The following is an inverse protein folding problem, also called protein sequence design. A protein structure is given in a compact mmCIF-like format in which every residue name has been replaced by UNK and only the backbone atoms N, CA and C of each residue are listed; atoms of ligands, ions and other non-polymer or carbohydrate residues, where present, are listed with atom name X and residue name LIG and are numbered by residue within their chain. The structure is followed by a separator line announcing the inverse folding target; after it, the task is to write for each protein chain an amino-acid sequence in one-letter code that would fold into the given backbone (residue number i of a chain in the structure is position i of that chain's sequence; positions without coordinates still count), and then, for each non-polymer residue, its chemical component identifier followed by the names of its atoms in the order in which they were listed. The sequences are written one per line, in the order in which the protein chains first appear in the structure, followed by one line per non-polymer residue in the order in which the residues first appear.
data_IF_001942310015
#
_entry.id   IF_001942310015
#
_cell.length_a   1.000
_cell.length_b   1.000
_cell.length_c   1.000
_cell.angle_alpha   90.00
_cell.angle_beta   90.00
_cell.angle_gamma   90.00
#
_symmetry.space_group_name_H-M   'P 1'
#
loop_
_entity.id
_entity.type
_entity.pdbx_description
1 polymer ?
#
# COMPACT_ATOMS: atom_id res chain seq x y z
N UNK A 1 14.67 14.89 16.97
CA UNK A 1 14.90 14.10 15.63
C UNK A 1 13.78 14.92 14.84
N UNK A 2 13.73 15.82 13.81
CA UNK A 2 12.88 16.18 12.95
C UNK A 2 12.28 14.96 12.21
N UNK A 3 10.78 14.71 12.06
CA UNK A 3 10.45 13.32 11.10
C UNK A 3 9.86 14.12 9.96
N UNK A 4 10.69 13.50 9.28
CA UNK A 4 11.08 13.97 7.55
C UNK A 4 10.22 12.97 6.32
N UNK A 5 9.83 11.47 6.82
CA UNK A 5 9.12 10.65 5.93
C UNK A 5 7.50 10.57 6.58
N UNK A 6 6.89 10.60 5.86
CA UNK A 6 5.23 10.06 6.10
C UNK A 6 5.01 9.24 5.59
N UNK A 7 4.56 7.90 6.24
CA UNK A 7 4.14 6.81 5.74
C UNK A 7 2.57 6.81 6.19
N UNK A 8 1.61 7.23 5.10
CA UNK A 8 0.43 6.65 5.25
C UNK A 8 -0.59 5.63 4.69
N UNK A 9 -1.00 4.57 6.05
CA UNK A 9 -1.56 3.40 5.97
C UNK A 9 -3.20 4.08 6.43
N UNK A 10 -4.21 3.24 5.77
CA UNK A 10 -5.50 3.54 5.46
C UNK A 10 -6.39 2.05 5.71
N UNK A 11 -7.46 2.70 5.84
CA UNK A 11 -8.94 1.88 5.29
C UNK A 11 -9.32 2.13 4.29
N UNK A 12 -9.91 1.30 3.73
CA UNK A 12 -10.45 1.53 2.09
C UNK A 12 -12.07 2.46 2.75
N UNK A 13 -12.36 3.77 1.71
CA UNK A 13 -13.12 4.76 1.88
C UNK A 13 -13.43 6.03 2.96
N UNK A 14 -12.00 5.56 3.91
CA UNK A 14 -11.79 6.58 4.64
C UNK A 14 -11.26 8.25 4.51
N UNK A 15 -10.96 8.13 3.43
CA UNK A 15 -10.47 9.46 2.89
C UNK A 15 -8.58 9.56 3.01
N UNK A 16 -8.10 8.52 3.70
CA UNK A 16 -6.87 8.65 3.97
C UNK A 16 -5.72 8.53 2.20
N UNK A 17 -6.07 8.34 1.10
CA UNK A 17 -5.57 8.94 0.03
C UNK A 17 -5.38 10.59 -0.43
N UNK A 18 -6.58 11.26 -0.14
CA UNK A 18 -6.72 12.60 0.20
C UNK A 18 -6.63 12.92 0.87
N UNK A 19 -6.48 12.59 1.93
CA UNK A 19 -5.52 13.37 3.58
C UNK A 19 -4.47 13.23 3.22
N UNK A 20 -3.31 12.33 2.79
CA UNK A 20 -1.80 11.91 2.80
C UNK A 20 -1.89 13.11 1.59
N UNK A 21 -2.82 13.30 0.22
CA UNK A 21 -1.67 14.10 -0.21
C UNK A 21 -2.44 15.69 -0.11
N UNK A 22 -3.11 15.94 0.67
CA UNK A 22 -2.94 17.25 1.20
C UNK A 22 -2.35 17.42 2.31
N UNK A 23 -1.56 16.54 3.09
CA UNK A 23 -0.62 16.26 3.89
C UNK A 23 0.71 16.94 2.98
N UNK A 24 0.92 16.26 2.06
CA UNK A 24 2.04 16.46 1.16
C UNK A 24 2.20 17.92 0.47
N UNK A 25 1.26 18.35 -0.57
CA UNK A 25 0.57 20.01 -0.57
C UNK A 25 1.36 21.21 0.37
N UNK A 26 0.78 20.61 1.78
CA UNK A 26 0.70 21.65 2.48
C UNK A 26 2.23 22.20 3.18
N UNK A 27 2.88 20.48 3.26
CA UNK A 27 4.35 20.51 3.59
C UNK A 27 5.45 20.74 2.35
N UNK A 28 5.06 20.83 0.97
CA UNK A 28 5.57 21.32 -0.49
C UNK A 28 6.29 19.80 -0.08
N UNK A 29 5.74 18.48 0.00
CA UNK A 29 7.10 17.53 -0.02
C UNK A 29 6.49 16.84 -1.59
N UNK A 30 6.79 16.07 -2.03
CA UNK A 30 6.85 14.55 -2.99
C UNK A 30 6.02 14.03 -1.85
N UNK A 31 4.80 13.30 -2.92
CA UNK A 31 3.78 12.53 -2.52
C UNK A 31 3.79 11.06 -3.56
N UNK A 32 4.12 9.79 -2.67
CA UNK A 32 3.73 8.89 -4.02
C UNK A 32 3.12 7.62 -3.40
N UNK A 33 2.45 7.16 -4.49
CA UNK A 33 1.42 6.84 -4.43
C UNK A 33 1.37 6.05 -6.22
N UNK A 34 0.53 6.85 -7.26
CA UNK A 34 0.97 5.97 -8.29
C UNK A 34 2.50 6.01 -9.13
N UNK A 35 3.21 7.21 -8.45
CA UNK A 35 4.35 7.39 -9.09
C UNK A 35 5.39 6.06 -8.26
N UNK A 36 5.21 5.38 -7.39
CA UNK A 36 5.70 4.02 -6.72
C UNK A 36 5.38 2.88 -7.07
N UNK A 37 4.48 2.74 -7.99
CA UNK A 37 4.03 1.18 -8.85
C UNK A 37 5.00 1.77 -9.88
N UNK A 38 4.70 2.86 -10.64
CA UNK A 38 5.31 3.49 -11.77
C UNK A 38 6.96 2.94 -11.96
N UNK A 39 8.01 3.80 -10.80
CA UNK A 39 8.99 3.15 -10.13
C UNK A 39 9.24 2.07 -10.36
N UNK A 40 8.47 0.94 -9.76
CA UNK A 40 8.93 -0.49 -9.41
C UNK A 40 8.38 -1.38 -11.09
N UNK A 41 7.43 -0.91 -11.53
CA UNK A 41 7.51 -1.10 -12.45
C UNK A 41 8.15 -1.26 -13.92
N UNK A 42 8.72 -0.12 -13.61
CA UNK A 42 10.40 0.61 -14.76
C UNK A 42 11.83 -0.61 -14.51
N UNK A 43 11.59 -0.83 -12.85
CA UNK A 43 12.55 -1.74 -12.41
C UNK A 43 12.38 -2.94 -12.40
N UNK A 44 11.35 -3.41 -12.28
CA UNK A 44 11.50 -5.16 -12.73
C UNK A 44 10.71 -5.43 -14.25
N UNK A 45 10.06 -4.45 -14.71
CA UNK A 45 9.51 -5.02 -16.43
C UNK A 45 7.85 -5.56 -15.92
N UNK A 46 7.31 -6.07 -14.50
CA UNK A 46 6.39 -5.63 -14.55
C UNK A 46 5.10 -5.34 -15.31
N UNK A 47 3.95 -5.86 -14.76
CA UNK A 47 2.84 -4.89 -15.45
C UNK A 47 2.05 -3.99 -14.42
N UNK A 48 2.18 -2.64 -14.71
CA UNK A 48 1.89 -1.99 -13.87
C UNK A 48 0.59 -2.29 -12.60
N UNK A 49 -0.99 -3.29 -13.26
CA UNK A 49 -1.76 -3.62 -13.10
C UNK A 49 -1.25 -4.31 -12.10
N UNK A 50 -0.53 -5.78 -12.39
CA UNK A 50 0.03 -6.81 -11.63
C UNK A 50 0.63 -6.11 -10.03
N UNK A 51 1.63 -5.15 -10.32
CA UNK A 51 1.81 -4.64 -9.04
C UNK A 51 1.20 -3.90 -8.25
N UNK A 52 -0.27 -3.24 -8.52
CA UNK A 52 -1.28 -2.67 -8.48
C UNK A 52 -1.83 -3.21 -7.18
N UNK A 53 -2.24 -4.40 -8.06
CA UNK A 53 -2.96 -5.65 -7.43
C UNK A 53 -2.18 -6.36 -6.07
N UNK A 54 -1.06 -6.96 -6.26
CA UNK A 54 0.04 -7.80 -5.33
C UNK A 54 0.73 -6.85 -4.50
N UNK A 55 1.27 -5.72 -4.80
CA UNK A 55 2.40 -4.65 -4.17
C UNK A 55 1.53 -4.13 -2.49
N UNK A 56 0.72 -3.65 -2.38
CA UNK A 56 0.05 -3.84 -1.13
C UNK A 56 0.18 -4.95 -0.09
N UNK A 57 0.40 -5.91 -0.31
CA UNK A 57 0.55 -7.25 0.61
C UNK A 57 1.97 -7.29 0.68
N UNK A 58 2.75 -7.62 1.84
CA UNK A 58 4.02 -8.54 2.42
C UNK A 58 3.61 -9.71 2.02
N UNK A 59 4.66 -10.33 1.52
CA UNK A 59 4.50 -11.61 1.14
C UNK A 59 4.45 -12.42 2.47
N UNK A 60 2.58 -13.27 2.65
CA UNK A 60 2.82 -14.27 4.06
C UNK A 60 3.40 -15.41 3.04
N UNK A 61 3.17 -16.28 4.46
CA UNK A 61 3.91 -17.97 4.29
C UNK A 61 2.90 -18.97 3.62
N UNK A 62 1.22 -18.05 3.53
CA UNK A 62 0.43 -19.11 2.86
C UNK A 62 0.76 -18.80 1.01
N UNK A 63 1.65 -17.82 0.59
CA UNK A 63 1.58 -17.38 -0.79
C UNK A 63 2.04 -18.14 -1.58
N UNK A 64 3.35 -18.67 -0.53
CA UNK A 64 4.62 -19.95 -1.00
C UNK A 64 4.09 -21.11 -1.92
N UNK A 65 2.83 -21.33 -1.50
CA UNK A 65 2.06 -22.97 -2.17
C UNK A 65 1.39 -22.66 -3.34
N UNK A 66 0.74 -21.92 -4.00
CA UNK A 66 0.00 -21.17 -4.95
C UNK A 66 0.70 -20.93 -6.37
N UNK A 67 1.91 -21.14 -6.28
CA UNK A 67 2.64 -20.22 -7.59
C UNK A 67 3.10 -21.87 -8.31
N UNK A 68 3.21 -22.08 -9.56
CA UNK A 68 3.52 -23.18 -10.26
C UNK A 68 4.87 -23.36 -9.97
N UNK A 69 5.50 -24.35 -9.18
CA UNK A 69 6.76 -24.80 -9.21
C UNK A 69 7.87 -24.25 -10.82
N UNK A 70 8.20 -23.49 -11.54
CA UNK A 70 9.37 -23.74 -12.10
C UNK A 70 10.21 -24.54 -11.79
N UNK A 71 10.16 -25.56 -12.39
CA UNK A 71 11.08 -26.87 -12.27
C UNK A 71 12.80 -26.57 -12.22
N UNK A 72 12.85 -26.67 -11.33
CA UNK A 72 14.81 -27.09 -11.44
C UNK A 72 16.09 -26.38 -11.02
N UNK A 73 15.48 -25.00 -10.09
CA UNK A 73 16.52 -24.32 -9.47
C UNK A 73 16.39 -24.51 -8.38
N UNK A 74 17.35 -25.17 -7.40
CA UNK A 74 16.97 -24.47 -5.60
C UNK A 74 17.47 -22.99 -5.60
N UNK A 75 16.50 -22.15 -4.73
CA UNK A 75 16.58 -20.75 -5.08
C UNK A 75 16.15 -19.87 -5.43
N UNK A 76 15.16 -19.94 -6.47
CA UNK A 76 14.51 -19.31 -7.23
C UNK A 76 13.15 -18.27 -6.07
N UNK A 77 13.16 -16.73 -6.11
CA UNK A 77 12.29 -16.13 -5.30
C UNK A 77 11.11 -16.33 -6.17
N UNK A 78 10.11 -16.43 -5.39
CA UNK A 78 8.84 -16.23 -6.04
C UNK A 78 8.27 -15.08 -6.72
N UNK A 79 7.54 -14.76 -7.99
CA UNK A 79 7.51 -13.94 -8.97
C UNK A 79 6.95 -12.20 -6.96
N UNK A 80 6.85 -12.66 -6.78
CA UNK A 80 5.88 -12.13 -5.29
C UNK A 80 6.94 -11.68 -4.65
N UNK A 81 7.86 -12.86 -3.64
CA UNK A 81 8.88 -12.09 -3.42
C UNK A 81 10.29 -11.76 -3.98
N UNK A 82 10.01 -11.68 -5.46
CA UNK A 82 10.80 -10.51 -6.39
C UNK A 82 10.27 -8.68 -6.43
N UNK A 83 8.94 -9.03 -6.59
CA UNK A 83 8.27 -7.77 -6.77
C UNK A 83 8.16 -7.02 -4.70
N UNK A 84 8.07 -7.92 -4.19
CA UNK A 84 8.17 -7.28 -2.52
C UNK A 84 9.74 -6.82 -2.54
N UNK A 85 10.95 -7.39 -2.98
CA UNK A 85 11.77 -6.76 -2.53
C UNK A 85 12.32 -5.37 -4.02
N UNK A 86 11.99 -5.32 -4.51
CA UNK A 86 11.96 -4.68 -5.64
C UNK A 86 11.33 -3.51 -5.32
N UNK A 87 10.09 -3.57 -4.38
CA UNK A 87 9.36 -2.35 -4.11
C UNK A 87 9.83 -1.78 -2.86
N UNK A 88 10.48 -2.51 -2.03
CA UNK A 88 11.29 -2.32 -0.99
C UNK A 88 12.25 -1.82 -1.18
N UNK A 89 13.33 -1.78 -1.88
CA UNK A 89 13.92 -1.01 -2.95
C UNK A 89 13.65 0.60 -3.27
N UNK A 90 12.59 0.63 -4.11
CA UNK A 90 11.99 1.89 -4.45
C UNK A 90 11.81 2.21 -3.56
N UNK A 91 11.01 2.16 -2.41
CA UNK A 91 10.79 2.90 -1.27
C UNK A 91 11.99 3.05 0.17
N UNK A 92 12.76 2.43 -0.25
CA UNK A 92 14.40 2.80 0.50
C UNK A 92 14.84 3.99 0.05
N UNK A 93 14.98 4.34 -1.42
CA UNK A 93 15.52 4.87 -2.46
C UNK A 93 14.68 5.95 -2.35
N UNK A 94 13.33 6.42 -2.45
CA UNK A 94 12.48 7.22 -2.15
C UNK A 94 12.68 8.24 -1.17
N UNK A 95 12.34 7.76 0.19
CA UNK A 95 12.96 7.64 1.68
C UNK A 95 14.50 8.44 1.34
N UNK A 96 15.14 7.54 0.72
CA UNK A 96 16.37 8.58 0.90
C UNK A 96 16.98 9.96 0.05
N UNK A 97 16.13 10.11 -0.94
CA UNK A 97 15.94 11.38 -1.51
C UNK A 97 15.53 12.57 -0.86
N UNK A 98 14.73 12.35 0.29
CA UNK A 98 14.62 13.29 1.40
C UNK A 98 13.08 13.55 2.04
N UNK A 99 12.64 14.62 2.54
CA UNK A 99 11.50 14.36 2.90
C UNK A 99 10.17 13.83 1.74
N UNK A 100 9.50 13.50 2.31
CA UNK A 100 8.08 13.00 1.38
C UNK A 100 7.05 11.91 2.67
N UNK A 101 5.88 11.94 1.48
CA UNK A 101 4.68 11.23 2.26
C UNK A 101 4.40 10.22 1.22
N UNK A 102 4.80 8.70 2.03
CA UNK A 102 3.92 7.74 0.82
C UNK A 102 3.54 7.15 1.34
N UNK A 103 2.33 6.34 0.59
CA UNK A 103 0.98 5.70 0.58
C UNK A 103 0.20 4.79 0.75
N UNK A 104 0.67 4.00 1.82
CA UNK A 104 0.37 2.23 1.45
C UNK A 104 1.92 1.50 1.48
N UNK A 105 1.63 0.43 0.44
CA UNK A 105 2.58 -0.15 0.23
C UNK A 105 3.31 -0.90 1.40
N UNK A 106 2.59 -1.34 2.35
CA UNK A 106 3.59 -1.92 3.64
C UNK A 106 5.21 -0.64 3.89
N UNK A 107 5.00 0.39 3.52
CA UNK A 107 5.81 1.56 3.76
C UNK A 107 5.98 1.98 5.22
N UNK A 108 5.44 1.63 6.03
CA UNK A 108 5.78 1.46 7.46
C UNK A 108 6.26 0.33 8.06
N UNK A 109 5.98 -0.61 7.35
CA UNK A 109 7.14 -2.23 7.92
C UNK A 109 8.30 -1.59 7.25
N UNK A 110 8.43 -1.83 5.92
CA UNK A 110 9.81 -1.29 5.36
C UNK A 110 10.84 -0.28 5.93
N UNK A 111 10.46 0.84 6.74
CA UNK A 111 10.99 1.81 7.02
C UNK A 111 10.73 1.90 8.23
N UNK A 112 10.60 1.04 9.15
CA UNK A 112 10.24 0.66 10.65
C UNK A 112 11.52 1.16 11.49
N UNK A 113 12.84 0.82 11.10
CA UNK A 113 13.96 0.87 11.80
C UNK A 113 14.43 2.29 11.51
N UNK A 114 13.90 3.30 10.72
CA UNK A 114 14.06 4.67 10.95
C UNK A 114 13.47 5.57 11.86
N UNK A 115 14.51 6.39 12.62
CA UNK A 115 13.93 7.62 13.23
C UNK A 115 13.10 8.56 12.77
N UNK A 116 13.53 8.73 12.01
CA UNK A 116 13.39 10.03 10.79
C UNK A 116 11.63 9.54 10.22
N UNK A 117 10.96 8.84 10.62
CA UNK A 117 10.01 8.55 9.85
C UNK A 117 8.38 8.53 11.17
N UNK A 118 7.28 9.44 10.33
CA UNK A 118 6.29 9.23 11.15
C UNK A 118 4.87 8.39 10.32
N UNK A 119 4.71 7.25 11.36
CA UNK A 119 3.57 6.53 10.57
C UNK A 119 2.11 6.65 10.96
N UNK A 120 1.02 6.92 10.25
CA UNK A 120 0.21 7.38 10.55
C UNK A 120 -0.84 6.21 9.69
N UNK A 121 -1.93 5.95 10.53
CA UNK A 121 -2.65 5.16 10.20
C UNK A 121 -4.23 6.15 10.12
N UNK A 122 -5.04 5.99 9.17
CA UNK A 122 -6.35 6.55 8.60
C UNK A 122 -7.39 5.68 9.09
N UNK A 123 -8.37 5.68 9.58
CA UNK A 123 -9.70 4.92 9.55
C UNK A 123 -10.91 5.60 10.11
N UNK A 124 -11.82 5.62 9.61
CA UNK A 124 -13.08 5.87 9.65
C UNK A 124 -14.24 4.92 10.23
N UNK A 125 -15.28 5.58 10.75
CA UNK A 125 -16.52 4.42 10.73
C UNK A 125 -17.36 3.62 9.54
N UNK A 126 -17.29 2.64 9.93
CA UNK A 126 -18.08 1.89 8.36
C UNK A 126 -19.00 2.59 7.79
N UNK A 127 -20.05 3.05 8.30
CA UNK A 127 -21.22 3.95 7.44
C UNK A 127 -20.75 5.03 6.78
N UNK A 128 -19.97 5.52 7.72
CA UNK A 128 -19.30 6.63 6.86
C UNK A 128 -18.42 6.38 5.35
N UNK A 129 -17.68 5.45 5.78
CA UNK A 129 -16.49 4.67 4.47
C UNK A 129 -17.97 4.29 3.46
N UNK A 130 -18.55 3.61 3.51
CA UNK A 130 -19.98 3.12 3.28
C UNK A 130 -20.48 3.92 1.95
N UNK A 131 -21.21 5.27 2.68
CA UNK A 131 -21.62 6.70 2.29
C UNK A 131 -20.61 7.48 1.06
N UNK A 132 -19.00 7.63 1.44
CA UNK A 132 -18.13 7.67 0.87
C UNK A 132 -17.61 6.94 0.01
N UNK A 133 -17.73 5.79 -0.26
CA UNK A 133 -17.88 5.12 -1.48
C UNK A 133 -18.58 5.17 -2.88
N UNK A 134 -20.01 4.83 -2.41
CA UNK A 134 -20.91 5.75 -3.16
C UNK A 134 -20.86 6.78 -3.74
N UNK A 135 -20.62 7.53 -3.04
CA UNK A 135 -20.28 8.92 -3.55
C UNK A 135 -19.30 9.30 -4.51
N UNK A 136 -18.04 8.66 -4.25
CA UNK A 136 -16.71 8.65 -4.91
C UNK A 136 -16.87 8.19 -6.15
N UNK A 137 -17.42 6.87 -6.34
CA UNK A 137 -17.51 5.93 -7.15
C UNK A 137 -19.20 5.07 -8.04
N UNK A 138 -19.74 5.51 -7.52
CA UNK A 138 -21.92 5.87 -7.84
C UNK A 138 -22.28 4.18 -6.79
N UNK A 139 -23.37 4.24 -6.88
CA UNK A 139 -23.63 3.18 -6.65
C UNK A 139 -23.80 1.95 -7.96
N UNK A 140 -23.20 0.60 -6.61
CA UNK A 140 -22.83 -1.08 -7.53
C UNK A 140 -24.46 -1.35 -6.90
N UNK A 141 -24.57 -2.88 -7.83
CA UNK A 141 -25.39 -3.48 -7.53
C UNK A 141 -25.70 -4.25 -6.20
N UNK A 142 -24.27 -3.86 -5.70
CA UNK A 142 -24.15 -4.28 -4.33
C UNK A 142 -24.28 -3.51 -3.42
N UNK A 143 -24.52 -3.83 -1.81
CA UNK A 143 -24.40 -2.79 -0.95
C UNK A 143 -23.29 -2.40 -0.73
N UNK A 144 -23.23 -1.22 -0.42
CA UNK A 144 -21.82 -0.37 -0.09
C UNK A 144 -21.49 -1.03 0.92
N UNK A 145 -21.81 -1.27 1.87
CA UNK A 145 -21.26 -2.22 3.02
C UNK A 145 -20.54 -3.71 2.89
N UNK A 146 -21.15 -3.93 1.67
CA UNK A 146 -20.70 -5.77 1.19
C UNK A 146 -19.42 -5.09 0.24
N UNK A 147 -19.14 -3.73 -0.56
CA UNK A 147 -18.09 -3.13 -0.99
C UNK A 147 -17.07 -3.55 -0.28
N UNK A 148 -16.88 -2.80 1.53
CA UNK A 148 -16.04 -3.06 2.39
C UNK A 148 -15.49 -4.59 2.67
N UNK A 149 -16.18 -5.56 2.36
CA UNK A 149 -16.06 -6.52 3.01
C UNK A 149 -14.83 -7.42 2.09
N UNK A 150 -15.10 -7.12 0.98
CA UNK A 150 -14.33 -7.74 -0.18
C UNK A 150 -13.00 -6.75 -0.75
N UNK A 151 -12.81 -5.83 0.14
CA UNK A 151 -11.63 -4.53 -0.75
C UNK A 151 -10.99 -4.34 0.39
N UNK A 152 -11.52 -4.52 1.99
CA UNK A 152 -10.35 -4.31 3.27
C UNK A 152 -9.90 -5.60 3.69
N UNK A 153 -9.05 -6.26 3.42
CA UNK A 153 -7.86 -7.22 4.09
C UNK A 153 -7.36 -6.85 4.43
N UNK A 154 -7.12 -5.94 5.09
CA UNK A 154 -6.14 -5.63 6.27
C UNK A 154 -5.74 -6.23 7.37
N UNK A 155 -4.41 -6.98 7.82
CA UNK A 155 -4.26 -7.71 8.96
C UNK A 155 -5.01 -7.42 10.12
N UNK A 156 -5.06 -5.77 10.11
CA UNK A 156 -5.46 -4.92 11.08
C UNK A 156 -6.65 -4.70 11.39
N UNK A 157 -7.34 -4.99 10.63
CA UNK A 157 -8.69 -4.88 10.71
C UNK A 157 -9.32 -5.85 12.14
N UNK A 158 -10.08 -5.18 12.76
CA UNK A 158 -10.21 -6.56 14.08
C UNK A 158 -11.54 -6.87 13.69
N UNK A 159 -10.84 -8.54 13.25
CA UNK A 159 -12.16 -9.72 13.11
C UNK A 159 -13.29 -8.87 14.25
N UNK A 160 -14.48 -8.22 13.34
CA UNK A 160 -15.41 -8.43 14.13
C UNK A 160 -16.41 -9.88 14.65
N UNK A 161 -16.16 -10.22 15.80
CA UNK A 161 -17.12 -11.57 16.14
C UNK A 161 -18.04 -11.45 15.94
#
# INVERSE_FOLDING_TARGET
MTKSIITVSREFGSGGRTIAHKVAERLGVPYYDKELIKAVAEKTGFDPKFIEERGEYAPGRTIFSMLPVFDGTQGALSAADFLWAMQRQVILDLADKGPCVILGRCADYILKDRSDVLNVFIYADKAYRAERIVRLYGQSDKKPEDCLLYTSPSPRDPKTS
#
